data_IF_406013748329
#
_entry.id   IF_406013748329
#
_cell.length_a   1.000
_cell.length_b   1.000
_cell.length_c   1.000
_cell.angle_alpha   90.00
_cell.angle_beta   90.00
_cell.angle_gamma   90.00
#
_symmetry.space_group_name_H-M   'P 1'
#
loop_
_entity.id
_entity.type
_entity.pdbx_description
1 polymer ?
#
# COMPACT_ATOMS: atom_id res chain seq x y z
N UNK A 1 10.54 -7.75 -8.28
CA UNK A 1 11.64 -8.06 -8.51
C UNK A 1 11.84 -9.26 -9.60
N UNK A 2 12.31 -8.95 -10.93
CA UNK A 2 12.41 -10.16 -11.92
C UNK A 2 13.65 -10.97 -11.43
N UNK A 3 13.40 -12.44 -11.52
CA UNK A 3 13.72 -13.50 -11.36
C UNK A 3 14.79 -13.17 -9.81
N UNK A 4 13.82 -13.56 -8.42
CA UNK A 4 14.48 -14.21 -7.41
C UNK A 4 15.46 -14.97 -7.59
N UNK A 5 16.17 -15.36 -6.47
CA UNK A 5 17.01 -15.95 -6.51
C UNK A 5 16.66 -17.23 -5.49
N UNK A 6 16.86 -18.30 -5.59
CA UNK A 6 16.43 -19.74 -4.81
C UNK A 6 15.77 -19.38 -3.54
N UNK A 7 16.94 -19.17 -2.68
CA UNK A 7 16.82 -18.61 -1.18
C UNK A 7 15.73 -17.61 -1.09
N UNK A 8 15.67 -16.57 -1.71
CA UNK A 8 14.78 -15.73 -2.08
C UNK A 8 13.19 -16.07 -2.14
N UNK A 9 12.99 -17.18 -3.24
CA UNK A 9 12.08 -17.83 -3.07
C UNK A 9 11.44 -18.60 -2.00
N UNK A 10 12.30 -19.07 -1.39
CA UNK A 10 12.04 -19.78 -0.13
C UNK A 10 11.74 -18.99 0.98
N UNK A 11 12.08 -17.91 1.25
CA UNK A 11 12.05 -17.00 2.07
C UNK A 11 10.69 -16.50 2.26
N UNK A 12 10.10 -16.14 0.89
CA UNK A 12 8.78 -15.46 0.22
C UNK A 12 7.58 -16.42 0.33
N UNK A 13 8.23 -17.77 0.19
CA UNK A 13 7.03 -19.23 0.77
C UNK A 13 7.08 -19.42 1.74
N UNK A 14 7.31 -19.26 3.12
CA UNK A 14 7.07 -19.43 4.19
C UNK A 14 6.37 -18.16 4.59
N UNK A 15 5.89 -17.39 4.29
CA UNK A 15 5.28 -16.35 4.20
C UNK A 15 3.81 -16.51 3.25
N UNK A 16 4.01 -17.54 2.84
CA UNK A 16 2.56 -18.28 1.58
C UNK A 16 1.60 -18.16 2.11
N UNK A 17 0.72 -17.23 1.31
CA UNK A 17 -0.81 -16.95 2.15
C UNK A 17 -2.18 -18.33 2.23
N UNK A 18 -1.47 -18.94 1.25
CA UNK A 18 -2.85 -20.33 1.06
C UNK A 18 -2.44 -21.13 1.18
N UNK A 19 -2.56 -22.61 2.41
CA UNK A 19 -2.93 -23.30 2.76
C UNK A 19 -4.20 -24.29 2.09
N UNK A 20 -4.69 -24.26 0.55
CA UNK A 20 -4.99 -25.05 0.24
C UNK A 20 -5.86 -24.88 -1.07
N UNK A 21 -5.40 -23.42 -1.64
CA UNK A 21 -6.09 -22.83 -2.97
C UNK A 21 -5.12 -23.27 -4.02
N UNK A 22 -5.23 -23.65 -5.12
CA UNK A 22 -4.32 -24.06 -6.43
C UNK A 22 -3.91 -22.93 -6.62
N UNK A 23 -2.39 -22.19 -6.84
CA UNK A 23 -2.29 -20.76 -6.88
C UNK A 23 -2.96 -19.86 -8.08
N UNK A 24 -4.03 -19.61 -7.91
CA UNK A 24 -4.46 -18.58 -8.09
C UNK A 24 -3.91 -17.47 -9.64
N UNK A 25 -4.57 -18.16 -10.72
CA UNK A 25 -4.01 -17.77 -11.95
C UNK A 25 -3.59 -16.11 -11.82
N UNK A 26 -2.42 -15.53 -11.76
CA UNK A 26 -2.11 -14.17 -11.26
C UNK A 26 -2.58 -13.46 -12.46
N UNK A 27 -3.80 -12.82 -12.01
CA UNK A 27 -4.78 -12.05 -12.94
C UNK A 27 -3.38 -11.34 -14.01
N UNK A 28 -3.62 -11.43 -15.17
CA UNK A 28 -2.93 -10.56 -16.40
C UNK A 28 -3.64 -9.54 -16.83
N UNK A 29 -3.74 -8.96 -16.01
CA UNK A 29 -4.38 -7.21 -16.16
C UNK A 29 -3.73 -6.25 -15.98
N UNK A 30 -3.75 -5.17 -16.76
CA UNK A 30 -2.83 -4.01 -16.38
C UNK A 30 -3.36 -3.38 -14.19
N UNK A 31 -2.50 -3.35 -13.67
CA UNK A 31 -2.56 -3.03 -12.41
C UNK A 31 -2.67 -1.44 -12.25
N UNK A 32 -3.76 -0.79 -11.46
CA UNK A 32 -3.32 0.75 -11.23
C UNK A 32 -2.18 0.93 -10.58
N UNK A 33 -1.93 2.26 -10.41
CA UNK A 33 -0.58 2.28 -9.66
C UNK A 33 -0.64 2.30 -8.25
N UNK A 34 0.23 2.09 -7.39
CA UNK A 34 0.40 2.08 -6.22
C UNK A 34 0.80 3.12 -5.16
N UNK A 35 -0.12 3.85 -5.11
CA UNK A 35 0.37 4.88 -3.34
C UNK A 35 0.44 4.39 -1.85
N UNK A 36 1.80 4.97 -1.37
CA UNK A 36 1.44 4.55 0.13
C UNK A 36 2.31 5.19 0.91
N UNK A 37 1.92 5.80 2.09
CA UNK A 37 2.52 6.56 3.12
C UNK A 37 2.68 5.79 4.49
N UNK A 38 3.71 5.70 5.16
CA UNK A 38 3.46 4.87 6.16
C UNK A 38 3.93 6.25 7.88
N UNK A 39 3.43 5.65 8.75
CA UNK A 39 3.85 6.74 9.92
C UNK A 39 3.58 6.20 11.00
N UNK A 40 3.97 6.49 12.53
CA UNK A 40 4.21 5.73 13.82
C UNK A 40 2.58 6.62 14.06
N UNK A 41 1.64 5.56 14.51
CA UNK A 41 0.28 6.19 15.51
C UNK A 41 -0.74 6.49 13.71
N UNK A 42 -1.93 6.06 14.16
CA UNK A 42 -3.10 6.49 13.80
C UNK A 42 -3.73 7.52 13.16
N UNK A 43 -3.24 8.39 14.39
CA UNK A 43 -3.46 9.79 14.40
C UNK A 43 -3.18 10.54 12.65
N UNK A 44 -1.67 10.00 12.73
CA UNK A 44 -1.03 10.54 11.19
C UNK A 44 -1.03 10.12 9.94
N UNK A 45 -1.25 8.33 10.50
CA UNK A 45 -2.35 7.88 9.17
C UNK A 45 -3.71 8.50 7.96
N UNK A 46 -4.34 8.71 9.35
CA UNK A 46 -5.68 9.57 9.18
C UNK A 46 -5.14 11.30 8.47
N UNK A 47 -4.81 11.84 8.98
CA UNK A 47 -4.22 12.85 8.39
C UNK A 47 -3.84 12.53 6.81
N UNK A 48 -2.92 12.33 6.96
CA UNK A 48 -2.09 11.56 5.78
C UNK A 48 -3.08 11.26 4.52
N UNK A 49 -3.52 10.03 5.13
CA UNK A 49 -4.96 9.25 4.20
C UNK A 49 -5.94 10.36 3.50
N UNK A 50 -6.79 10.78 4.94
CA UNK A 50 -7.65 12.62 4.12
C UNK A 50 -6.84 13.51 2.97
N UNK A 51 -5.65 13.62 3.68
CA UNK A 51 -4.70 14.76 2.55
C UNK A 51 -4.50 14.11 1.04
N UNK A 52 -4.19 12.62 1.33
CA UNK A 52 -3.86 12.03 0.02
C UNK A 52 -5.12 11.72 -0.98
N UNK A 53 -6.47 11.35 -0.58
CA UNK A 53 -7.63 11.34 -1.28
C UNK A 53 -8.33 12.82 -1.84
N UNK A 54 -7.78 13.87 -0.77
CA UNK A 54 -8.26 15.13 -1.33
C UNK A 54 -7.42 15.67 -2.35
N UNK A 55 -6.30 15.37 -2.35
CA UNK A 55 -5.13 16.19 -3.34
C UNK A 55 -5.57 15.74 -4.49
N UNK A 56 -6.01 14.63 -5.03
CA UNK A 56 -5.83 13.57 -6.22
C UNK A 56 -7.05 12.35 -6.72
N UNK A 57 -7.45 12.43 -7.73
CA UNK A 57 -8.07 11.27 -7.99
C UNK A 57 -7.17 9.88 -7.43
N UNK A 58 -7.62 9.40 -5.71
CA UNK A 58 -7.27 8.29 -6.05
C UNK A 58 -8.21 7.67 -4.98
N UNK A 59 -8.05 6.00 -4.65
CA UNK A 59 -8.83 5.60 -3.94
C UNK A 59 -8.31 5.15 -2.60
N UNK A 60 -8.52 4.93 -1.33
CA UNK A 60 -8.20 4.56 0.13
C UNK A 60 -8.63 2.83 -0.53
N UNK A 61 -7.25 2.00 -0.64
CA UNK A 61 -7.68 0.64 -0.86
C UNK A 61 -7.60 -0.03 0.06
N UNK A 62 -6.53 0.56 1.31
CA UNK A 62 -6.21 -0.46 2.13
C UNK A 62 -5.34 0.59 3.64
N UNK A 63 -5.43 0.03 4.66
CA UNK A 63 -4.52 0.03 6.07
C UNK A 63 -4.18 -0.73 6.64
N UNK A 64 -2.80 -0.68 6.51
CA UNK A 64 -1.95 -1.79 7.39
C UNK A 64 -0.90 -1.35 8.89
N UNK A 65 -1.40 -2.23 10.12
CA UNK A 65 -1.25 -1.82 11.23
C UNK A 65 0.04 -2.66 11.05
N UNK A 66 1.15 -2.40 11.61
CA UNK A 66 2.24 -3.67 12.01
C UNK A 66 2.49 -3.18 13.46
N UNK A 67 3.38 -3.74 14.00
CA UNK A 67 3.96 -3.59 15.41
C UNK A 67 4.52 -3.11 15.66
N UNK A 68 4.88 -2.17 16.75
CA UNK A 68 5.50 -1.40 17.26
C UNK A 68 4.79 0.11 17.10
N UNK A 69 3.60 0.28 16.85
CA UNK A 69 2.60 1.23 16.35
C UNK A 69 2.97 2.18 14.81
N UNK A 70 3.83 1.37 14.04
CA UNK A 70 4.24 1.92 12.27
C UNK A 70 2.65 1.24 11.79
N UNK A 71 2.08 2.31 10.92
CA UNK A 71 0.85 2.36 10.29
C UNK A 71 1.16 2.53 8.99
N UNK A 72 0.54 2.04 7.90
CA UNK A 72 0.54 2.15 6.20
C UNK A 72 -0.98 2.87 6.02
N UNK A 73 -1.25 3.48 5.14
CA UNK A 73 -2.01 4.14 3.91
C UNK A 73 -1.56 3.42 2.62
N UNK A 74 -2.88 2.90 1.92
CA UNK A 74 -3.00 2.37 0.46
C UNK A 74 -3.71 2.98 -0.27
N UNK A 75 -3.18 4.00 -1.01
CA UNK A 75 -3.89 4.30 -2.14
C UNK A 75 -4.02 3.58 -3.43
N UNK A 76 -4.60 3.71 -4.30
CA UNK A 76 -4.97 3.20 -6.01
C UNK A 76 -5.43 4.49 -7.11
N UNK A 77 -4.34 4.47 -8.31
CA UNK A 77 -4.82 5.69 -9.14
C UNK A 77 -3.99 5.59 -10.19
N UNK A 78 -4.43 6.61 -11.05
CA UNK A 78 -2.90 6.71 -12.21
C UNK A 78 -1.52 7.09 -11.52
N UNK A 79 -0.66 6.94 -12.23
CA UNK A 79 0.80 7.15 -11.80
C UNK A 79 0.81 8.97 -11.34
N UNK A 80 0.22 9.56 -11.80
CA UNK A 80 0.33 11.10 -11.93
C UNK A 80 -0.63 11.29 -10.66
N UNK A 81 -1.99 10.88 -10.35
CA UNK A 81 -2.13 10.93 -9.13
C UNK A 81 -2.08 10.18 -8.06
N UNK A 82 -1.08 9.15 -7.80
CA UNK A 82 -0.67 8.36 -6.76
C UNK A 82 0.73 9.37 -6.14
N UNK A 83 1.11 9.82 -7.44
CA UNK A 83 2.38 10.98 -7.15
C UNK A 83 2.14 12.17 -6.02
N UNK A 84 1.12 12.61 -6.65
CA UNK A 84 0.35 14.10 -6.04
C UNK A 84 -0.11 13.75 -4.58
N UNK A 85 -0.54 12.43 -4.68
CA UNK A 85 -1.51 12.23 -3.50
C UNK A 85 -0.35 11.68 -2.31
N UNK A 86 0.30 10.96 -2.64
CA UNK A 86 1.63 10.94 -1.55
C UNK A 86 2.41 11.50 -1.25
N UNK A 87 2.93 13.01 -2.08
CA UNK A 87 3.41 14.34 -1.85
C UNK A 87 2.89 14.90 -0.68
N UNK A 88 1.01 15.08 -0.87
CA UNK A 88 0.25 15.48 -0.39
C UNK A 88 0.11 15.24 1.32
N UNK A 89 0.15 13.54 1.37
CA UNK A 89 0.06 12.92 2.61
C UNK A 89 1.67 13.20 3.70
N UNK A 90 2.73 13.08 2.70
CA UNK A 90 4.10 13.54 3.16
C UNK A 90 4.06 14.89 3.69
N UNK A 91 3.74 15.87 3.08
CA UNK A 91 3.31 17.00 3.21
C UNK A 91 2.52 17.72 4.60
N UNK A 92 1.07 16.56 4.46
CA UNK A 92 0.27 17.05 5.86
C UNK A 92 0.54 16.19 7.19
N UNK A 93 1.84 15.68 7.13
CA UNK A 93 2.67 15.15 8.22
C UNK A 93 3.62 15.84 8.87
N UNK A 94 4.42 16.58 7.76
CA UNK A 94 5.21 17.77 7.92
C UNK A 94 5.07 19.03 8.54
N UNK A 95 3.82 19.23 8.34
CA UNK A 95 2.65 20.16 8.85
C UNK A 95 2.92 20.38 10.20
N UNK A 96 2.15 19.28 10.56
CA UNK A 96 1.84 19.09 11.88
C UNK A 96 3.08 18.67 12.66
N UNK A 97 4.45 18.86 12.27
CA UNK A 97 6.00 18.82 12.80
C UNK A 97 6.35 17.71 13.26
N UNK A 98 6.36 16.82 12.06
CA UNK A 98 6.97 15.62 12.18
C UNK A 98 7.04 14.39 10.58
N UNK A 99 7.29 13.52 10.90
CA UNK A 99 7.99 13.13 9.60
C UNK A 99 7.57 12.06 9.64
N UNK A 100 6.74 11.37 8.42
CA UNK A 100 6.61 10.05 7.51
C UNK A 100 7.92 9.14 7.94
N UNK A 101 7.85 7.65 7.82
CA UNK A 101 8.52 7.07 8.24
C UNK A 101 8.83 6.06 6.86
N UNK A 102 7.82 5.91 5.85
CA UNK A 102 8.40 5.96 4.56
C UNK A 102 7.22 6.49 3.34
N UNK A 103 7.70 6.66 2.75
CA UNK A 103 6.70 6.64 1.66
C UNK A 103 7.03 6.25 0.11
N UNK A 104 6.10 5.49 -0.89
CA UNK A 104 6.48 5.37 -2.30
C UNK A 104 5.11 5.11 -3.07
N UNK A 105 5.65 5.54 -4.26
CA UNK A 105 4.95 5.41 -5.68
C UNK A 105 5.40 4.29 -6.31
N UNK A 106 4.52 2.98 -6.44
CA UNK A 106 5.04 1.86 -7.28
C UNK A 106 3.92 2.48 -8.81
N UNK A 107 4.64 2.56 -9.97
CA UNK A 107 3.73 3.18 -11.15
C UNK A 107 3.12 1.74 -11.75
N UNK A 108 3.45 0.41 -11.78
CA UNK A 108 3.25 -0.87 -11.96
C UNK A 108 3.03 -1.80 -11.26
N UNK A 109 2.62 -2.37 -10.46
CA UNK A 109 2.82 -2.77 -9.36
C UNK A 109 2.82 -4.15 -10.27
N UNK A 110 3.14 -5.71 -9.84
CA UNK A 110 3.45 -6.47 -10.34
C UNK A 110 2.33 -7.05 -9.80
N UNK A 111 1.33 -7.82 -10.75
CA UNK A 111 -0.49 -8.63 -10.12
C UNK A 111 -0.44 -9.35 -9.50
N UNK A 112 0.79 -9.86 -8.96
CA UNK A 112 1.14 -11.33 -7.88
C UNK A 112 0.74 -10.31 -6.69
N UNK A 113 1.00 -9.09 -6.78
CA UNK A 113 0.81 -7.95 -5.39
C UNK A 113 -0.98 -7.83 -4.99
N UNK A 114 -1.21 -8.22 -6.19
CA UNK A 114 -2.70 -7.88 -5.66
C UNK A 114 -3.24 -8.74 -4.35
N UNK A 115 -2.95 -10.11 -4.10
CA UNK A 115 -3.85 -11.05 -3.08
C UNK A 115 -2.76 -10.21 -1.89
N UNK A 116 -1.79 -10.11 -1.70
CA UNK A 116 -1.31 -9.41 -0.28
C UNK A 116 -1.93 -7.96 -0.13
N UNK A 117 -2.03 -7.13 -1.67
CA UNK A 117 -2.93 -5.89 -1.19
C UNK A 117 -4.57 -5.58 -0.38
N UNK A 118 -5.59 -7.10 -1.03
CA UNK A 118 -6.63 -7.18 -0.78
C UNK A 118 -6.61 -7.93 0.55
N UNK A 119 -5.38 -7.95 1.19
CA UNK A 119 -5.37 -8.55 2.94
C UNK A 119 -5.75 -6.87 3.67
N UNK A 120 -5.23 -5.98 2.99
CA UNK A 120 -5.19 -4.61 3.89
C UNK A 120 -6.57 -3.74 3.44
N UNK A 121 -7.66 -4.58 2.65
CA UNK A 121 -8.52 -3.76 2.40
C UNK A 121 -9.37 -3.11 3.44
N UNK A 122 -9.75 -2.33 3.22
CA UNK A 122 -11.16 -1.05 3.86
C UNK A 122 -12.21 -1.77 3.45
N UNK A 123 -12.39 -2.65 2.81
CA UNK A 123 -14.02 -3.18 2.27
C UNK A 123 -14.28 -4.08 3.40
N UNK A 124 -14.08 -4.49 4.25
CA UNK A 124 -14.00 -5.06 4.83
C UNK A 124 -14.42 -4.15 6.59
N UNK A 125 -14.05 -3.49 6.48
CA UNK A 125 -14.14 -2.97 7.74
C UNK A 125 -15.39 -1.74 7.99
N UNK A 126 -16.27 -1.24 7.27
CA UNK A 126 -17.18 -0.12 6.52
C UNK A 126 -18.88 -0.87 6.78
N UNK A 127 -18.45 -2.37 7.18
CA UNK A 127 -19.61 -2.69 6.61
C UNK A 127 -20.79 -2.99 8.57
#
# INVERSE_FOLDING_TARGET
MPRPIKAISAIVNTHDIDQGEEPDEVPHGPTQALGMVETFGVLYLMEAADAMCKAADVELVGYENIYDGYVSALVRGDVGACKTAVAAGVKAIEDMGHEVYSHVTIARPHPGLEKIIKRYSTEGLIG
#
